data_IF_746446310240
#
_entry.id   IF_746446310240
#
_cell.length_a   1.000
_cell.length_b   1.000
_cell.length_c   1.000
_cell.angle_alpha   90.00
_cell.angle_beta   90.00
_cell.angle_gamma   90.00
#
_symmetry.space_group_name_H-M   'P 1'
#
loop_
_entity.id
_entity.type
_entity.pdbx_description
1 polymer ?
#
# COMPACT_ATOMS: atom_id res chain seq x y z
N UNK A 1 11.06 20.00 43.96
CA UNK A 1 11.90 20.60 42.62
C UNK A 1 10.97 20.07 41.53
N UNK A 2 10.93 20.36 40.40
CA UNK A 2 9.57 20.02 39.00
C UNK A 2 9.81 19.02 38.45
N UNK A 3 8.83 18.68 38.26
CA UNK A 3 8.18 17.78 37.18
C UNK A 3 8.67 18.26 35.89
N UNK A 4 8.62 17.23 34.77
CA UNK A 4 8.69 17.49 33.54
C UNK A 4 7.67 16.53 32.73
N UNK A 5 6.69 17.20 32.45
CA UNK A 5 5.80 16.79 31.37
C UNK A 5 5.96 17.06 30.02
N UNK A 6 6.51 16.02 29.55
CA UNK A 6 6.58 16.62 27.61
C UNK A 6 5.33 15.56 27.35
N UNK A 7 4.36 16.44 26.62
CA UNK A 7 2.89 16.86 25.93
C UNK A 7 3.46 17.33 24.30
N UNK A 8 2.93 16.36 23.59
CA UNK A 8 2.39 16.91 22.32
C UNK A 8 3.32 17.23 21.00
N UNK A 9 2.88 16.01 20.10
CA UNK A 9 3.36 16.51 18.92
C UNK A 9 1.98 16.65 18.18
N UNK A 10 1.81 17.35 18.17
CA UNK A 10 0.01 18.50 17.06
C UNK A 10 1.19 19.63 16.66
N UNK A 11 0.81 19.18 14.95
CA UNK A 11 1.34 20.86 13.92
C UNK A 11 2.37 20.37 12.95
N UNK A 12 1.93 20.46 11.82
CA UNK A 12 2.47 20.99 10.72
C UNK A 12 1.11 20.98 9.73
N UNK A 13 0.78 22.17 10.11
CA UNK A 13 -0.18 22.70 8.71
C UNK A 13 0.00 24.17 8.31
N UNK A 14 0.26 24.30 7.37
CA UNK A 14 0.65 26.09 6.81
C UNK A 14 2.02 25.48 5.66
N UNK A 15 2.07 26.39 4.53
CA UNK A 15 0.46 27.57 3.84
C UNK A 15 1.01 27.35 2.10
N UNK A 16 -0.10 27.18 1.43
CA UNK A 16 0.35 28.37 -0.08
C UNK A 16 -0.96 28.55 -0.71
N UNK A 17 -1.23 30.14 -0.97
CA UNK A 17 -2.50 30.17 -1.39
C UNK A 17 -2.24 31.49 -2.16
N UNK A 18 -3.03 31.20 -3.98
CA UNK A 18 -3.30 32.30 -4.95
C UNK A 18 -2.33 32.25 -5.90
N UNK A 19 -2.66 31.65 -7.21
CA UNK A 19 -3.50 32.54 -7.85
C UNK A 19 -4.44 32.13 -9.15
N UNK A 20 -5.52 33.25 -9.34
CA UNK A 20 -6.35 32.72 -10.49
C UNK A 20 -6.05 33.79 -12.01
N UNK A 21 -6.74 32.79 -12.71
CA UNK A 21 -7.34 33.21 -13.84
C UNK A 21 -6.75 33.80 -15.05
N UNK A 22 -6.82 33.66 -16.74
CA UNK A 22 -6.67 33.94 -17.83
C UNK A 22 -6.41 32.86 -18.66
N UNK A 23 -6.68 32.36 -19.58
CA UNK A 23 -7.97 32.32 -20.49
C UNK A 23 -7.77 31.85 -21.88
N UNK A 24 -8.80 30.85 -22.78
CA UNK A 24 -8.97 30.86 -24.20
C UNK A 24 -7.89 30.01 -24.70
N UNK A 25 -8.12 29.25 -25.12
CA UNK A 25 -8.13 28.96 -26.87
C UNK A 25 -9.00 28.05 -27.60
N UNK A 26 -10.13 27.85 -28.32
CA UNK A 26 -10.53 27.02 -29.07
C UNK A 26 -10.35 26.20 -30.17
N UNK A 27 -10.70 25.04 -30.25
CA UNK A 27 -11.28 24.45 -31.60
C UNK A 27 -10.68 23.18 -32.52
N UNK A 28 -10.89 22.12 -32.89
CA UNK A 28 -10.85 21.48 -33.97
C UNK A 28 -9.78 20.16 -33.98
N UNK A 29 -9.75 19.64 -34.21
CA UNK A 29 -10.32 18.67 -35.64
C UNK A 29 -10.87 17.19 -35.61
N UNK A 30 -11.70 16.41 -36.61
CA UNK A 30 -11.75 15.01 -37.02
C UNK A 30 -10.93 14.04 -37.26
N UNK A 31 -11.80 12.79 -36.91
CA UNK A 31 -11.60 11.84 -37.89
C UNK A 31 -10.58 10.74 -37.83
N UNK A 32 -11.02 9.87 -38.11
CA UNK A 32 -10.43 8.33 -38.38
C UNK A 32 -10.97 7.04 -37.74
N UNK A 33 -12.13 6.86 -37.76
CA UNK A 33 -12.57 5.47 -38.08
C UNK A 33 -11.87 4.27 -39.65
N UNK A 34 -11.48 3.27 -39.22
CA UNK A 34 -11.38 2.79 -40.12
C UNK A 34 -11.36 0.78 -39.50
N UNK A 35 -12.12 0.29 -40.47
CA UNK A 35 -12.89 -0.95 -40.55
C UNK A 35 -11.89 -1.37 -41.34
N UNK A 36 -11.61 -2.38 -40.87
CA UNK A 36 -11.13 -3.47 -41.73
C UNK A 36 -12.06 -5.12 -42.06
N UNK A 37 -12.68 -5.46 -42.57
CA UNK A 37 -13.56 -6.46 -42.51
C UNK A 37 -12.05 -7.82 -43.16
N UNK A 38 -12.20 -9.01 -43.03
CA UNK A 38 -11.53 -10.25 -43.00
C UNK A 38 -12.81 -11.84 -42.99
N UNK A 39 -12.80 -12.48 -44.26
CA UNK A 39 -13.94 -12.98 -44.89
C UNK A 39 -13.59 -14.67 -43.87
N UNK A 40 -15.08 -15.26 -43.80
CA UNK A 40 -15.57 -16.59 -43.37
C UNK A 40 -14.78 -17.29 -44.57
N UNK A 41 -14.98 -18.70 -44.56
CA UNK A 41 -14.61 -20.00 -45.27
C UNK A 41 -14.16 -21.34 -44.90
N UNK A 42 -14.46 -22.23 -43.82
CA UNK A 42 -15.71 -23.07 -44.26
C UNK A 42 -14.65 -24.51 -44.54
N UNK A 43 -14.87 -25.57 -43.62
CA UNK A 43 -14.52 -26.78 -44.27
C UNK A 43 -15.07 -27.90 -43.11
N UNK A 44 -16.34 -28.45 -43.43
CA UNK A 44 -17.09 -29.20 -42.22
C UNK A 44 -16.04 -30.84 -41.91
N UNK A 45 -16.46 -31.74 -41.04
CA UNK A 45 -16.70 -32.83 -41.28
C UNK A 45 -17.62 -33.49 -40.12
N UNK A 46 -18.39 -33.81 -40.69
CA UNK A 46 -19.58 -34.78 -40.34
C UNK A 46 -18.71 -35.97 -39.29
N UNK A 47 -19.20 -36.54 -37.93
CA UNK A 47 -19.14 -37.71 -37.06
C UNK A 47 -20.41 -37.49 -36.29
N UNK A 48 -21.16 -38.76 -36.58
CA UNK A 48 -22.39 -38.82 -35.63
C UNK A 48 -22.08 -39.58 -34.15
N UNK A 49 -22.99 -39.17 -33.51
CA UNK A 49 -22.66 -40.05 -32.44
C UNK A 49 -23.20 -40.29 -31.01
N UNK A 50 -24.19 -40.40 -30.59
CA UNK A 50 -24.89 -39.71 -29.02
C UNK A 50 -25.70 -39.45 -28.23
N UNK A 51 -26.81 -39.42 -28.17
CA UNK A 51 -27.96 -38.87 -27.32
C UNK A 51 -27.45 -39.13 -26.18
N UNK A 52 -26.93 -38.37 -24.94
CA UNK A 52 -27.12 -38.34 -23.50
C UNK A 52 -28.03 -37.55 -23.11
N UNK A 53 -29.37 -37.69 -22.84
CA UNK A 53 -30.21 -36.90 -22.09
C UNK A 53 -29.72 -37.26 -20.70
N UNK A 54 -28.94 -35.80 -20.79
CA UNK A 54 -28.88 -35.27 -19.13
C UNK A 54 -29.56 -34.36 -18.47
N UNK A 55 -30.36 -35.22 -17.46
CA UNK A 55 -31.35 -34.19 -17.10
C UNK A 55 -30.69 -33.07 -16.03
N UNK A 56 -30.35 -31.54 -16.79
CA UNK A 56 -30.44 -30.33 -16.31
C UNK A 56 -30.95 -30.16 -14.92
N UNK A 57 -30.55 -31.11 -13.70
CA UNK A 57 -31.22 -29.94 -12.69
C UNK A 57 -30.27 -28.59 -12.78
N UNK A 58 -31.18 -27.10 -12.81
CA UNK A 58 -30.53 -26.15 -12.61
C UNK A 58 -30.18 -25.90 -11.08
N UNK A 59 -29.50 -26.22 -10.49
CA UNK A 59 -28.99 -25.99 -8.95
C UNK A 59 -28.68 -24.50 -9.40
N UNK A 60 -29.46 -23.38 -8.42
CA UNK A 60 -29.02 -22.24 -8.02
C UNK A 60 -27.87 -22.20 -7.11
N UNK A 61 -26.76 -21.85 -8.42
CA UNK A 61 -25.64 -21.37 -7.90
C UNK A 61 -26.04 -20.01 -6.91
N UNK A 62 -25.81 -20.25 -5.81
CA UNK A 62 -25.63 -18.63 -4.86
C UNK A 62 -23.94 -18.33 -4.68
N UNK A 63 -24.09 -17.15 -5.70
CA UNK A 63 -23.17 -16.39 -5.58
C UNK A 63 -22.74 -16.07 -3.94
N UNK A 64 -22.09 -16.63 -3.17
CA UNK A 64 -21.65 -15.30 -2.04
C UNK A 64 -20.84 -14.48 -2.81
N UNK A 65 -21.03 -13.00 -2.83
CA UNK A 65 -20.91 -11.90 -2.84
C UNK A 65 -19.68 -11.93 -1.56
N UNK A 66 -18.19 -11.62 -1.38
CA UNK A 66 -17.41 -11.96 -0.62
C UNK A 66 -18.05 -11.20 0.54
N UNK A 67 -18.17 -11.39 1.85
CA UNK A 67 -17.93 -10.83 2.93
C UNK A 67 -17.15 -9.65 3.20
N UNK A 68 -17.42 -8.61 2.67
CA UNK A 68 -16.58 -7.32 3.16
C UNK A 68 -15.79 -7.15 4.33
N UNK A 69 -14.63 -7.14 4.89
CA UNK A 69 -13.92 -7.01 5.58
C UNK A 69 -14.40 -5.98 6.46
N UNK A 70 -14.42 -5.93 7.83
CA UNK A 70 -14.63 -4.77 8.96
C UNK A 70 -14.74 -5.45 10.51
N UNK A 71 -14.40 -4.03 11.08
CA UNK A 71 -14.01 -4.16 12.54
C UNK A 71 -14.61 -2.82 13.25
N UNK A 72 -14.77 -3.55 14.46
CA UNK A 72 -15.04 -2.16 15.44
C UNK A 72 -14.39 -1.06 16.40
N UNK A 73 -14.48 0.02 16.67
CA UNK A 73 -13.61 0.47 17.48
C UNK A 73 -14.67 1.00 18.50
N UNK A 74 -14.89 0.12 19.41
CA UNK A 74 -16.09 0.10 20.46
C UNK A 74 -17.00 -0.58 20.29
N UNK A 75 -18.45 0.16 19.77
CA UNK A 75 -19.77 -0.17 19.15
C UNK A 75 -19.59 0.14 17.55
N UNK A 76 -18.65 0.91 17.65
CA UNK A 76 -18.98 1.59 16.27
C UNK A 76 -18.22 1.00 15.14
N UNK A 77 -19.08 0.56 13.98
CA UNK A 77 -18.61 -0.30 13.18
C UNK A 77 -17.58 0.57 11.77
N UNK A 78 -16.64 0.02 11.15
CA UNK A 78 -15.44 0.78 10.30
C UNK A 78 -15.55 -0.70 9.40
N UNK A 79 -16.36 0.05 7.76
CA UNK A 79 -16.47 -0.64 6.74
C UNK A 79 -15.96 -0.06 5.58
N UNK A 80 -15.66 -0.96 4.31
CA UNK A 80 -14.82 -0.82 3.49
C UNK A 80 -16.05 1.01 2.48
N UNK A 81 -15.46 1.86 2.40
CA UNK A 81 -16.13 2.68 1.83
C UNK A 81 -16.30 3.92 2.84
N UNK A 82 -16.37 3.87 4.46
CA UNK A 82 -15.98 4.74 5.47
C UNK A 82 -15.09 5.90 4.71
N UNK A 83 -15.26 7.28 4.98
CA UNK A 83 -13.83 8.14 4.33
C UNK A 83 -13.17 8.16 5.87
N UNK A 84 -11.78 8.57 5.62
CA UNK A 84 -11.03 8.94 6.75
C UNK A 84 -11.40 9.60 7.69
N UNK A 85 -12.23 10.58 7.46
CA UNK A 85 -13.03 11.95 8.72
C UNK A 85 -13.77 10.28 9.58
N UNK A 86 -14.93 10.19 8.85
CA UNK A 86 -15.29 9.03 9.77
C UNK A 86 -14.79 7.90 10.39
N UNK A 87 -13.44 6.96 9.77
CA UNK A 87 -12.34 6.39 10.55
C UNK A 87 -12.20 7.31 11.70
N UNK A 88 -11.52 8.14 11.74
CA UNK A 88 -11.02 8.85 12.71
C UNK A 88 -12.14 9.34 13.82
N UNK A 89 -13.09 10.06 13.33
CA UNK A 89 -14.17 9.89 14.63
C UNK A 89 -14.15 8.92 15.08
N UNK A 90 -14.71 7.56 14.64
CA UNK A 90 -14.92 6.05 14.83
C UNK A 90 -13.99 5.55 15.38
N UNK A 91 -12.88 5.59 15.28
CA UNK A 91 -11.25 5.25 15.80
C UNK A 91 -10.82 6.00 17.05
N UNK A 92 -10.67 7.70 16.41
CA UNK A 92 -9.55 8.23 17.43
C UNK A 92 -8.19 7.88 16.43
N UNK A 93 -7.32 8.34 16.86
CA UNK A 93 -6.13 8.36 15.92
C UNK A 93 -5.28 6.94 15.80
N UNK A 94 -5.10 6.65 14.30
CA UNK A 94 -3.98 5.05 14.37
C UNK A 94 -3.07 5.10 15.09
N UNK A 95 -2.34 4.57 15.55
CA UNK A 95 -1.17 3.44 15.80
C UNK A 95 -0.47 4.21 15.19
N UNK A 96 -0.62 4.07 13.99
CA UNK A 96 0.49 4.15 13.24
C UNK A 96 0.00 4.84 12.09
N UNK A 97 0.37 5.72 10.73
CA UNK A 97 -0.11 5.97 9.81
C UNK A 97 1.35 6.23 8.42
N UNK A 98 1.14 6.22 7.26
CA UNK A 98 1.88 5.95 6.00
C UNK A 98 1.18 6.91 4.93
N UNK A 99 2.02 7.68 3.89
CA UNK A 99 1.65 7.95 2.79
C UNK A 99 2.70 8.13 2.03
N UNK A 100 2.26 7.10 0.90
CA UNK A 100 3.02 6.34 -0.08
C UNK A 100 2.55 6.62 -1.98
N UNK A 101 3.33 6.86 -2.64
CA UNK A 101 2.50 6.90 -4.14
C UNK A 101 3.45 5.72 -4.98
N UNK A 102 2.29 4.61 -4.89
CA UNK A 102 2.57 3.53 -5.69
C UNK A 102 2.47 3.96 -7.78
N UNK A 103 3.29 3.15 -7.60
CA UNK A 103 2.85 2.84 -9.20
C UNK A 103 2.34 0.95 -9.49
N UNK A 104 0.79 1.43 -10.09
CA UNK A 104 0.27 0.17 -9.97
C UNK A 104 0.37 -0.91 -11.42
N UNK A 105 1.59 -0.54 -11.99
CA UNK A 105 1.98 -1.15 -13.10
C UNK A 105 3.63 -0.79 -13.63
N UNK A 106 4.57 -1.95 -13.98
CA UNK A 106 5.83 -1.49 -14.92
C UNK A 106 5.77 -1.41 -16.32
N UNK A 107 4.46 -0.30 -16.44
CA UNK A 107 4.46 0.24 -17.69
C UNK A 107 4.55 1.86 -17.42
N UNK A 108 5.01 1.98 -18.43
CA UNK A 108 5.94 3.30 -19.08
C UNK A 108 5.07 3.42 -20.49
N UNK A 109 3.78 4.82 -20.41
CA UNK A 109 3.48 5.30 -21.79
C UNK A 109 4.54 5.51 -22.58
N UNK A 110 4.29 5.63 -23.98
CA UNK A 110 5.46 6.04 -25.12
C UNK A 110 6.23 6.82 -24.84
N UNK A 111 5.86 8.12 -23.95
CA UNK A 111 6.32 9.36 -23.63
C UNK A 111 6.97 8.91 -21.92
N UNK A 112 7.21 7.33 -21.80
CA UNK A 112 8.30 7.37 -20.51
C UNK A 112 7.38 7.59 -19.48
N UNK A 113 6.54 7.97 -19.53
CA UNK A 113 5.32 8.38 -17.89
C UNK A 113 4.89 7.17 -17.25
N UNK A 114 5.32 7.10 -16.73
CA UNK A 114 4.22 5.77 -15.30
C UNK A 114 3.08 5.93 -15.97
N UNK A 115 2.34 4.77 -15.95
CA UNK A 115 0.88 5.01 -16.70
C UNK A 115 -0.12 5.18 -15.66
N UNK A 116 0.31 4.77 -13.99
CA UNK A 116 -0.51 5.49 -13.33
C UNK A 116 0.18 5.30 -11.78
N UNK A 117 0.63 6.87 -11.43
CA UNK A 117 1.01 6.99 -9.84
C UNK A 117 -0.24 6.84 -9.06
N UNK A 118 -0.21 5.90 -8.06
CA UNK A 118 -1.73 6.27 -6.85
C UNK A 118 -1.43 6.26 -5.82
N UNK A 119 -1.55 7.46 -4.91
CA UNK A 119 -1.24 7.66 -3.66
C UNK A 119 -2.26 6.75 -2.76
N UNK A 120 -1.10 5.53 -2.15
CA UNK A 120 -1.92 4.85 -1.08
C UNK A 120 -1.17 5.28 0.62
N UNK A 121 -2.45 5.67 0.90
CA UNK A 121 -2.47 5.51 2.27
C UNK A 121 -2.83 4.68 3.26
N UNK A 122 -1.65 4.11 4.12
CA UNK A 122 -1.95 2.97 4.83
C UNK A 122 -2.10 3.63 6.46
N UNK A 123 -3.10 3.01 7.37
CA UNK A 123 -3.40 3.40 8.57
C UNK A 123 -3.18 1.99 9.57
N UNK A 124 -2.56 2.26 10.46
CA UNK A 124 -2.65 0.80 11.20
C UNK A 124 -3.16 1.05 12.63
N UNK A 125 -4.30 0.27 13.01
CA UNK A 125 -5.06 0.29 15.02
C UNK A 125 -4.05 -1.33 15.13
N UNK A 126 -3.70 -0.86 16.23
CA UNK A 126 -3.08 -1.98 17.23
C UNK A 126 -4.02 -1.40 18.34
N UNK A 127 -5.03 -2.66 18.88
CA UNK A 127 -6.05 -2.58 20.35
C UNK A 127 -4.90 -3.29 21.31
N UNK A 128 -3.74 -3.13 21.21
CA UNK A 128 -2.70 -4.19 22.09
C UNK A 128 -2.64 -5.64 21.96
N UNK A 129 -1.72 -6.13 22.65
CA UNK A 129 -1.50 -7.86 22.25
C UNK A 129 -2.58 -9.23 22.61
N UNK A 130 -3.75 -8.24 23.31
CA UNK A 130 -4.61 -9.29 22.98
C UNK A 130 -5.58 -9.53 22.16
N UNK A 131 -5.41 -8.32 20.98
CA UNK A 131 -6.57 -8.10 19.78
C UNK A 131 -5.15 -8.22 18.66
N UNK A 132 -6.15 -8.28 17.46
CA UNK A 132 -5.40 -8.33 15.99
C UNK A 132 -5.21 -7.10 15.27
N UNK A 133 -4.25 -6.62 14.92
CA UNK A 133 -3.70 -5.65 13.84
C UNK A 133 -4.52 -5.44 13.32
N UNK A 134 -5.03 -4.19 12.66
CA UNK A 134 -5.94 -3.69 11.34
C UNK A 134 -5.20 -3.16 10.91
N UNK A 135 -4.82 -3.59 9.45
CA UNK A 135 -4.26 -2.36 8.56
C UNK A 135 -5.31 -2.18 7.53
N UNK A 136 -5.55 -0.30 7.26
CA UNK A 136 -6.44 0.49 6.47
C UNK A 136 -5.95 0.64 5.28
N UNK A 137 -6.32 0.62 4.74
CA UNK A 137 -5.77 1.15 2.66
C UNK A 137 -6.50 1.78 2.19
N UNK A 138 -6.62 3.43 1.84
CA UNK A 138 -7.34 3.94 1.88
C UNK A 138 -7.06 4.53 0.25
N UNK A 139 -7.67 4.95 -0.81
CA UNK A 139 -7.52 5.19 -2.16
C UNK A 139 -8.48 6.32 -2.18
N UNK A 140 -7.54 7.68 -2.07
CA UNK A 140 -8.45 8.73 -2.41
C UNK A 140 -8.72 8.93 -0.73
N UNK A 141 -10.42 9.77 -0.56
CA UNK A 141 -10.62 9.85 0.78
C UNK A 141 -11.27 8.40 1.83
N UNK A 142 -11.51 7.21 0.44
CA UNK A 142 -12.31 6.23 1.13
C UNK A 142 -11.53 4.99 1.10
N UNK A 143 -11.67 4.66 2.33
CA UNK A 143 -11.81 3.55 2.95
C UNK A 143 -11.74 2.27 1.77
N UNK A 144 -10.66 1.59 1.14
CA UNK A 144 -10.40 0.78 0.15
C UNK A 144 -10.41 -0.94 0.75
N UNK A 145 -9.17 -1.37 1.31
CA UNK A 145 -8.98 -2.51 1.82
C UNK A 145 -9.36 -2.21 3.44
N UNK A 146 -9.36 -3.31 4.31
CA UNK A 146 -9.25 -3.23 5.37
C UNK A 146 -8.46 -5.52 5.58
N UNK A 147 -7.64 -5.20 6.08
CA UNK A 147 -6.76 -6.34 6.55
C UNK A 147 -6.68 -6.66 7.60
N UNK A 148 -6.44 -8.13 8.28
CA UNK A 148 -6.50 -7.96 9.57
C UNK A 148 -4.86 -8.71 10.29
N UNK A 149 -3.76 -8.22 10.27
CA UNK A 149 -2.30 -8.81 10.69
C UNK A 149 -3.02 -9.96 11.78
N UNK A 150 -1.54 -9.93 12.28
CA UNK A 150 -1.07 -10.90 13.77
C UNK A 150 -1.87 -10.23 14.97
N UNK A 151 -1.52 -10.40 15.98
CA UNK A 151 -1.42 -9.84 17.04
C UNK A 151 -0.94 -8.27 17.84
N UNK A 152 -1.45 -7.39 18.07
CA UNK A 152 -1.14 -5.85 18.06
C UNK A 152 0.35 -6.20 19.36
N UNK A 153 0.71 -5.22 20.03
CA UNK A 153 1.66 -5.34 20.74
C UNK A 153 1.39 -4.19 21.81
N UNK A 154 2.06 -4.13 22.96
CA UNK A 154 1.71 -3.83 24.21
C UNK A 154 3.21 -2.49 23.73
N UNK A 155 2.92 -1.55 23.84
CA UNK A 155 4.35 -0.51 23.30
C UNK A 155 5.21 -0.90 24.43
N UNK A 156 5.84 -1.27 25.81
CA UNK A 156 7.01 -1.77 26.40
C UNK A 156 7.76 -2.62 25.54
N UNK A 157 6.93 -3.83 24.12
CA UNK A 157 7.24 -4.63 23.45
C UNK A 157 8.01 -3.86 21.72
N UNK A 158 7.84 -2.60 21.94
CA UNK A 158 8.45 -1.96 20.31
C UNK A 158 10.03 -1.98 20.21
N UNK A 159 10.21 -2.36 18.85
CA UNK A 159 12.01 -2.31 18.55
C UNK A 159 12.42 -3.31 19.43
N UNK A 160 12.43 -4.47 20.34
CA UNK A 160 12.94 -5.25 21.59
C UNK A 160 13.02 -6.51 20.20
N UNK A 161 12.52 -6.54 19.15
CA UNK A 161 12.82 -8.15 18.91
C UNK A 161 13.30 -8.17 17.41
N UNK A 162 14.64 -7.32 17.45
CA UNK A 162 15.07 -7.09 16.15
C UNK A 162 15.83 -8.52 16.12
N UNK A 163 16.41 -9.05 17.06
CA UNK A 163 17.57 -9.93 16.98
C UNK A 163 18.62 -9.22 15.68
N UNK A 164 19.42 -8.07 16.44
CA UNK A 164 20.29 -7.70 15.19
C UNK A 164 20.36 -7.84 13.67
N UNK A 165 18.77 -7.21 12.98
CA UNK A 165 18.13 -7.52 12.07
C UNK A 165 17.93 -8.82 11.89
N UNK A 166 17.88 -9.94 12.32
CA UNK A 166 17.83 -11.74 12.10
C UNK A 166 16.46 -11.63 12.15
N UNK A 167 15.51 -10.81 12.63
CA UNK A 167 14.39 -11.19 12.73
C UNK A 167 13.08 -10.43 12.05
N UNK A 168 13.79 -9.73 11.02
CA UNK A 168 13.47 -9.07 9.37
C UNK A 168 12.93 -10.25 8.47
N UNK A 169 11.93 -10.07 7.93
CA UNK A 169 11.91 -11.42 6.56
C UNK A 169 11.23 -10.48 5.43
N UNK A 170 11.34 -11.23 4.07
CA UNK A 170 10.86 -11.11 3.00
C UNK A 170 9.25 -10.97 3.17
N UNK A 171 9.10 -9.94 2.76
CA UNK A 171 7.24 -9.08 3.04
C UNK A 171 6.92 -8.80 3.97
N UNK A 172 7.75 -8.11 4.93
CA UNK A 172 7.04 -7.55 6.20
C UNK A 172 6.88 -6.35 6.02
N UNK A 173 6.35 -5.79 6.22
CA UNK A 173 5.15 -4.32 6.37
C UNK A 173 6.57 -3.52 7.06
N UNK A 174 6.88 -2.42 6.65
CA UNK A 174 7.47 -0.98 7.40
C UNK A 174 7.05 -0.92 8.36
N UNK A 175 5.90 -1.65 8.75
CA UNK A 175 5.33 -0.88 10.33
C UNK A 175 5.80 -2.62 11.17
N UNK A 176 5.97 -3.97 10.46
CA UNK A 176 6.30 -4.58 11.00
C UNK A 176 7.67 -4.94 11.28
N UNK A 177 8.72 -3.87 10.66
CA UNK A 177 10.23 -3.84 10.90
C UNK A 177 9.93 -3.00 12.02
N UNK A 178 9.65 -1.56 12.17
CA UNK A 178 9.48 -1.35 12.84
C UNK A 178 9.15 -1.45 14.24
N UNK A 179 8.49 -2.63 14.46
CA UNK A 179 7.60 -3.48 15.77
C UNK A 179 8.59 -3.99 16.27
N UNK A 180 9.71 -4.70 15.08
CA UNK A 180 10.43 -5.39 15.13
C UNK A 180 11.88 -4.30 16.36
N UNK A 181 12.11 -3.90 14.92
CA UNK A 181 13.73 -3.24 15.37
C UNK A 181 13.48 -1.95 15.73
N UNK A 182 12.45 -0.99 15.92
CA UNK A 182 12.15 0.20 16.18
C UNK A 182 12.76 1.36 15.01
N UNK A 183 12.72 2.66 14.80
CA UNK A 183 13.04 3.25 14.07
C UNK A 183 14.45 3.19 13.60
N UNK A 184 14.48 3.01 12.30
CA UNK A 184 16.07 3.03 11.35
C UNK A 184 16.66 4.15 11.65
N UNK A 185 18.18 3.92 12.00
CA UNK A 185 19.41 5.27 11.94
C UNK A 185 19.12 6.05 10.43
N UNK A 186 18.62 5.58 9.14
CA UNK A 186 18.87 6.25 8.10
C UNK A 186 17.87 5.79 7.28
N UNK A 187 17.13 6.71 6.80
CA UNK A 187 16.34 6.47 5.80
C UNK A 187 16.48 6.92 4.33
N UNK A 188 16.97 6.37 3.51
CA UNK A 188 17.02 6.83 2.25
C UNK A 188 16.34 6.32 1.16
N UNK A 189 16.06 7.37 -0.02
CA UNK A 189 15.03 7.63 -0.63
C UNK A 189 16.08 6.01 -2.35
N UNK A 190 15.30 5.43 -2.97
CA UNK A 190 15.95 4.65 -3.82
C UNK A 190 14.73 4.37 -5.22
N UNK A 191 15.68 5.95 -6.41
CA UNK A 191 14.94 6.00 -7.58
C UNK A 191 15.49 5.32 -8.33
N UNK A 192 14.54 4.68 -9.34
CA UNK A 192 14.95 4.48 -10.86
C UNK A 192 15.57 5.57 -11.83
N UNK A 193 16.67 5.81 -12.24
CA UNK A 193 17.14 6.97 -12.57
C UNK A 193 17.35 6.95 -13.64
N UNK A 194 16.19 7.09 -14.54
CA UNK A 194 16.35 7.01 -15.97
C UNK A 194 17.66 7.92 -16.63
N UNK A 195 18.28 7.83 -17.82
CA UNK A 195 19.44 8.19 -18.29
C UNK A 195 19.29 9.33 -18.53
N UNK A 196 18.04 10.26 -18.41
CA UNK A 196 18.01 11.65 -19.01
C UNK A 196 17.48 12.27 -17.15
N UNK A 197 18.04 11.55 -16.01
CA UNK A 197 18.03 12.16 -14.46
C UNK A 197 16.26 12.58 -14.90
N UNK A 198 15.42 12.49 -14.98
CA UNK A 198 14.26 13.13 -15.47
C UNK A 198 12.61 12.14 -14.92
N UNK A 199 13.04 11.47 -13.74
CA UNK A 199 11.62 11.24 -12.69
C UNK A 199 11.64 11.20 -11.68
N UNK A 200 10.46 11.40 -10.53
CA UNK A 200 10.18 11.37 -9.65
C UNK A 200 11.14 10.41 -8.26
N UNK A 201 12.06 10.72 -7.88
CA UNK A 201 12.19 9.99 -6.22
C UNK A 201 10.89 10.26 -5.40
N UNK A 202 10.17 9.19 -5.63
CA UNK A 202 8.90 8.70 -4.52
C UNK A 202 8.60 8.20 -3.52
N UNK A 203 9.75 7.30 -2.95
CA UNK A 203 9.66 6.69 -1.30
C UNK A 203 10.66 6.36 -0.99
N UNK A 204 11.05 6.58 0.35
CA UNK A 204 11.39 6.17 1.21
C UNK A 204 11.95 4.84 1.58
N UNK A 205 12.60 4.25 0.61
CA UNK A 205 12.81 2.48 -0.06
C UNK A 205 13.47 2.01 0.73
N UNK A 206 14.63 3.00 1.55
CA UNK A 206 15.82 2.24 2.31
C UNK A 206 16.31 2.57 3.72
N UNK A 207 15.92 1.36 4.28
CA UNK A 207 16.23 1.76 5.95
C UNK A 207 17.80 1.00 6.08
N UNK A 208 18.37 1.84 6.93
CA UNK A 208 19.80 1.31 7.20
C UNK A 208 19.45 1.19 9.25
N UNK A 209 20.28 -0.55 9.86
CA UNK A 209 20.05 -0.46 10.92
C UNK A 209 21.58 -0.65 11.27
N UNK A 210 22.41 0.27 11.88
CA UNK A 210 23.60 -0.27 12.47
C UNK A 210 23.07 -0.82 14.04
N UNK A 211 23.82 -2.31 14.22
CA UNK A 211 24.14 -2.18 15.68
C UNK A 211 25.03 -2.01 16.51
N UNK A 212 26.03 -1.64 16.01
CA UNK A 212 27.48 -1.05 16.46
C UNK A 212 28.60 -1.75 16.32
N UNK A 213 29.55 -2.10 16.96
CA UNK A 213 30.92 -2.59 16.83
C UNK A 213 30.50 -4.23 17.05
N UNK A 214 31.18 -5.16 15.99
CA UNK A 214 30.95 -6.19 15.73
C UNK A 214 29.60 -7.10 15.36
N UNK A 215 28.47 -6.04 15.29
CA UNK A 215 27.33 -6.85 14.24
C UNK A 215 27.01 -6.30 12.96
N UNK A 216 26.60 -6.68 12.22
CA UNK A 216 26.36 -6.46 10.62
C UNK A 216 25.50 -4.90 10.82
N UNK A 217 26.18 -4.45 9.82
CA UNK A 217 24.56 -3.27 9.51
C UNK A 217 23.76 -3.64 8.50
N UNK A 218 22.81 -3.89 8.87
CA UNK A 218 21.68 -4.38 7.77
C UNK A 218 20.73 -3.24 6.99
N UNK A 219 20.78 -3.19 5.71
CA UNK A 219 20.00 -1.94 5.04
C UNK A 219 18.75 -3.17 4.07
N UNK A 220 17.54 -2.89 4.54
CA UNK A 220 16.35 -3.12 3.87
C UNK A 220 15.63 -2.25 2.94
N UNK A 221 15.40 -2.97 1.89
CA UNK A 221 15.00 -2.44 0.98
C UNK A 221 13.30 -2.44 0.71
N UNK A 222 12.27 -1.77 0.83
CA UNK A 222 10.99 -1.93 0.46
C UNK A 222 10.34 -1.27 -0.80
N UNK A 223 9.59 -2.02 -0.95
CA UNK A 223 8.35 -1.72 -2.58
C UNK A 223 7.15 -2.02 -2.48
N UNK A 224 6.72 -0.89 -2.26
CA UNK A 224 5.06 -1.08 -1.73
C UNK A 224 5.05 -0.96 -0.30
N UNK A 225 5.47 -0.70 0.34
CA UNK A 225 5.72 -0.87 1.85
C UNK A 225 5.71 -2.36 2.34
N UNK A 226 6.67 -3.25 1.72
CA UNK A 226 7.50 -4.25 2.01
C UNK A 226 8.53 -4.39 1.81
N UNK A 227 9.18 -5.15 2.62
CA UNK A 227 10.46 -5.51 2.65
C UNK A 227 10.59 -6.55 1.13
N UNK A 228 11.44 -6.29 0.35
CA UNK A 228 11.67 -6.95 -0.90
C UNK A 228 13.77 -7.64 -1.44
N UNK A 229 14.42 -6.63 -0.25
CA UNK A 229 15.88 -7.13 -0.29
C UNK A 229 16.43 -6.66 1.14
N UNK A 230 17.00 -7.80 1.53
CA UNK A 230 17.88 -7.40 2.90
C UNK A 230 19.04 -7.53 2.40
N UNK A 231 20.06 -6.57 3.05
CA UNK A 231 21.67 -6.71 2.40
C UNK A 231 22.26 -6.10 3.93
N UNK A 232 23.42 -7.29 3.98
CA UNK A 232 24.35 -7.06 4.62
C UNK A 232 25.23 -6.72 4.42
N UNK A 233 25.65 -5.11 5.21
CA UNK A 233 27.08 -4.25 4.78
C UNK A 233 28.26 -4.86 5.64
N UNK A 234 29.04 -4.26 6.13
CA UNK A 234 30.37 -4.50 7.04
C UNK A 234 29.96 -4.65 8.50
N UNK A 235 30.93 -4.57 9.24
CA UNK A 235 30.33 -4.30 10.64
C UNK A 235 29.91 -2.90 10.95
N UNK A 236 28.99 -2.67 12.20
CA UNK A 236 28.72 -1.26 12.48
C UNK A 236 30.01 -0.32 13.33
N UNK A 237 29.31 0.69 13.61
CA UNK A 237 30.06 1.60 14.12
C UNK A 237 29.43 2.14 15.17
#
# INVERSE_FOLDING_TARGET
MKSVSLTVFRGMKQLLVLLLSFGCIALVERAGVSRAAGKAGIAARLSTGMTHHSSLRKGIVRSSVPEMAKFYCGERMIAAGDSRAEVLEKCGDPAWQEVREDTLTEGFRANRTPVNLVTTEEWIYNFGSTQLLYFLRFQGDHLAVIETGGYGYDDPAFGQNCADGKNVSLGDSRFDVLVKCGTPQEVGRIGAQDAEGQRPVIDANEWTYNFGPGRLIYTLIFRRGRVTDIRTGGYGH
#
